data_IF_420136632894
#
_entry.id   IF_420136632894
#
_cell.length_a   1.000
_cell.length_b   1.000
_cell.length_c   1.000
_cell.angle_alpha   90.00
_cell.angle_beta   90.00
_cell.angle_gamma   90.00
#
_symmetry.space_group_name_H-M   'P 1'
#
loop_
_entity.id
_entity.type
_entity.pdbx_description
1 polymer ?
#
# COMPACT_ATOMS: atom_id res chain seq x y z
N UNK A 1 -12.44 -2.80 -36.65
CA UNK A 1 -11.13 -3.35 -36.41
C UNK A 1 -10.31 -1.79 -36.52
N UNK A 2 -11.08 -1.17 -35.34
CA UNK A 2 -10.21 -0.07 -34.98
C UNK A 2 -9.16 -0.48 -33.39
N UNK A 3 -8.12 0.18 -33.22
CA UNK A 3 -6.94 -0.21 -32.78
C UNK A 3 -7.08 0.64 -31.26
N UNK A 4 -7.28 0.08 -30.25
CA UNK A 4 -7.43 0.64 -29.47
C UNK A 4 -5.65 0.85 -28.42
N UNK A 5 -5.27 1.74 -29.08
CA UNK A 5 -3.83 2.33 -28.45
C UNK A 5 -4.13 3.16 -27.01
N UNK A 6 -3.77 2.45 -26.27
CA UNK A 6 -4.36 3.03 -25.01
C UNK A 6 -2.77 3.57 -24.52
N UNK A 7 -2.36 4.58 -24.76
CA UNK A 7 -1.29 5.36 -24.24
C UNK A 7 -1.20 5.12 -22.83
N UNK A 8 -0.26 4.72 -22.03
CA UNK A 8 0.03 4.53 -21.18
C UNK A 8 0.21 5.66 -20.37
N UNK A 9 -1.08 6.53 -19.77
CA UNK A 9 -1.04 7.62 -18.55
C UNK A 9 0.44 7.49 -17.56
N UNK A 10 1.49 8.40 -18.28
CA UNK A 10 3.33 8.18 -17.37
C UNK A 10 2.43 7.98 -15.90
N UNK A 11 2.62 7.21 -15.16
CA UNK A 11 2.23 6.95 -13.59
C UNK A 11 3.23 7.29 -12.96
N UNK A 12 2.78 8.49 -12.11
CA UNK A 12 4.00 9.19 -11.15
C UNK A 12 4.60 7.86 -10.19
N UNK A 13 4.42 7.27 -10.88
CA UNK A 13 5.20 5.49 -10.21
C UNK A 13 6.21 4.94 -11.02
N UNK A 14 6.16 5.88 -12.18
CA UNK A 14 6.97 4.77 -13.37
C UNK A 14 8.52 4.92 -12.86
N UNK A 15 8.67 3.61 -13.10
CA UNK A 15 10.39 3.08 -13.12
C UNK A 15 11.21 3.77 -13.92
N UNK A 16 12.23 4.13 -14.22
CA UNK A 16 13.52 3.82 -15.21
C UNK A 16 14.23 2.73 -15.19
N UNK A 17 14.18 1.75 -16.41
CA UNK A 17 14.53 0.93 -16.24
C UNK A 17 15.99 0.58 -15.91
N UNK A 18 16.83 -0.04 -15.08
CA UNK A 18 17.48 -0.63 -14.58
C UNK A 18 18.24 0.82 -13.05
N UNK A 19 16.67 1.44 -12.79
CA UNK A 19 17.15 2.01 -11.25
C UNK A 19 16.23 0.79 -10.13
N UNK A 20 16.81 0.42 -8.99
CA UNK A 20 16.62 -0.18 -8.26
C UNK A 20 15.04 0.64 -7.24
N UNK A 21 14.16 -0.06 -7.29
CA UNK A 21 13.04 1.09 -6.58
C UNK A 21 13.78 1.56 -5.29
N UNK A 22 13.41 3.00 -4.79
CA UNK A 22 13.46 3.65 -3.31
C UNK A 22 12.39 3.21 -2.38
N UNK A 23 13.15 3.24 -1.37
CA UNK A 23 11.92 2.99 0.25
C UNK A 23 11.10 4.26 0.06
N UNK A 24 10.00 3.53 0.30
CA UNK A 24 8.99 4.66 0.50
C UNK A 24 8.13 4.38 1.73
N UNK A 25 8.40 5.69 2.29
CA UNK A 25 7.17 5.67 3.35
C UNK A 25 5.64 6.13 3.41
N UNK A 26 5.02 5.22 3.66
CA UNK A 26 3.41 5.68 3.41
C UNK A 26 2.65 5.22 4.79
N UNK A 27 2.36 6.49 5.68
CA UNK A 27 1.24 6.03 6.55
C UNK A 27 -0.22 6.19 6.29
N UNK A 28 -0.44 5.21 7.04
CA UNK A 28 -1.84 4.60 7.25
C UNK A 28 -2.94 6.01 7.84
N UNK A 29 -3.76 6.32 7.61
CA UNK A 29 -4.61 7.93 8.22
C UNK A 29 -5.43 7.27 9.26
N UNK A 30 -5.35 5.75 9.42
CA UNK A 30 -6.12 4.89 10.30
C UNK A 30 -6.02 5.51 11.70
N UNK A 31 -4.74 5.74 12.17
CA UNK A 31 -4.63 6.49 13.61
C UNK A 31 -5.06 8.02 14.01
N UNK A 32 -5.38 8.94 12.64
CA UNK A 32 -5.26 9.99 12.52
C UNK A 32 -6.98 10.80 12.94
N UNK A 33 -7.21 12.23 14.19
CA UNK A 33 -8.24 12.75 14.07
C UNK A 33 -9.48 12.60 12.68
N UNK A 34 -10.24 11.49 12.64
CA UNK A 34 -10.96 11.58 11.51
C UNK A 34 -12.30 13.07 11.46
N UNK A 35 -12.08 13.99 12.73
CA UNK A 35 -12.50 14.93 13.28
C UNK A 35 -12.17 15.91 12.24
N UNK A 36 -10.37 15.94 11.95
CA UNK A 36 -9.95 17.04 10.90
C UNK A 36 -9.13 16.35 9.88
N UNK A 37 -10.06 15.05 9.61
CA UNK A 37 -9.19 14.01 8.36
C UNK A 37 -8.45 15.41 7.00
N UNK A 38 -8.68 16.29 7.16
CA UNK A 38 -7.86 17.20 6.20
C UNK A 38 -6.66 18.01 6.55
N UNK A 39 -6.49 18.44 7.82
CA UNK A 39 -5.80 18.96 8.28
C UNK A 39 -4.67 17.94 8.65
N UNK A 40 -4.83 16.86 9.22
CA UNK A 40 -4.47 15.49 9.53
C UNK A 40 -3.30 15.05 8.05
N UNK A 41 -4.21 14.65 7.14
CA UNK A 41 -3.70 14.56 5.39
C UNK A 41 -2.85 15.50 5.01
N UNK A 42 -3.03 16.97 5.32
CA UNK A 42 -2.08 17.65 5.18
C UNK A 42 -0.65 17.99 5.87
N UNK A 43 -0.74 17.69 7.42
CA UNK A 43 0.41 17.45 7.98
C UNK A 43 1.29 16.19 7.58
N UNK A 44 0.24 15.27 7.11
CA UNK A 44 0.94 14.20 6.64
C UNK A 44 2.21 14.56 5.35
N UNK A 45 1.34 15.33 4.60
CA UNK A 45 2.05 15.66 3.34
C UNK A 45 3.15 16.72 3.56
N UNK A 46 3.05 17.56 4.48
CA UNK A 46 4.12 18.24 5.07
C UNK A 46 5.25 17.82 5.71
N UNK A 47 4.95 17.19 6.11
CA UNK A 47 6.29 16.01 7.16
C UNK A 47 7.32 15.10 5.91
N UNK A 48 6.58 15.18 4.33
CA UNK A 48 7.51 14.44 3.73
C UNK A 48 7.42 13.35 3.24
N UNK A 49 6.24 12.90 3.79
CA UNK A 49 5.84 11.36 3.26
C UNK A 49 5.60 10.97 1.79
N UNK A 50 5.59 9.86 1.04
CA UNK A 50 5.82 9.55 -0.23
C UNK A 50 4.09 9.13 -0.81
N UNK A 51 3.19 8.48 -0.45
CA UNK A 51 2.17 8.10 -0.12
C UNK A 51 1.44 8.40 1.20
N UNK A 52 -0.27 8.51 0.90
CA UNK A 52 -1.15 8.35 1.76
C UNK A 52 -1.97 6.95 1.66
N UNK A 53 -2.08 6.35 2.48
CA UNK A 53 -2.78 4.99 2.74
C UNK A 53 -3.72 5.57 3.37
N UNK A 54 -5.16 4.71 2.67
CA UNK A 54 -6.49 5.30 2.95
C UNK A 54 -7.05 3.03 3.44
N UNK A 55 -7.47 3.23 4.32
CA UNK A 55 -7.57 1.84 4.94
C UNK A 55 -9.10 1.33 4.66
N UNK A 56 -9.94 1.41 4.06
CA UNK A 56 -10.90 0.80 3.63
C UNK A 56 -11.85 -0.27 4.61
N UNK A 57 -12.62 -0.29 5.84
CA UNK A 57 -13.02 -1.58 5.67
C UNK A 57 -14.44 -1.69 5.93
N UNK A 58 -15.10 -2.57 5.68
CA UNK A 58 -16.81 -2.82 5.56
C UNK A 58 -17.33 -3.45 6.98
N UNK A 59 -16.78 -3.58 7.51
CA UNK A 59 -16.91 -4.53 8.99
C UNK A 59 -17.71 -6.02 8.97
N UNK A 60 -17.50 -6.66 7.91
CA UNK A 60 -17.54 -7.68 7.37
C UNK A 60 -15.98 -8.82 6.73
N UNK A 61 -15.22 -8.24 6.10
CA UNK A 61 -14.05 -9.00 5.35
C UNK A 61 -13.23 -8.76 6.90
N UNK A 62 -13.52 -7.00 7.53
CA UNK A 62 -12.32 -6.79 8.75
C UNK A 62 -13.38 -6.46 9.59
N UNK A 63 -12.97 -7.38 10.93
CA UNK A 63 -14.28 -6.42 12.29
C UNK A 63 -14.43 -5.54 12.77
N UNK A 64 -14.12 -4.46 11.83
CA UNK A 64 -13.58 -2.99 11.70
C UNK A 64 -14.61 -2.18 11.15
N UNK A 65 -14.98 -1.15 11.27
CA UNK A 65 -15.91 -0.04 10.33
C UNK A 65 -15.23 1.57 10.37
N UNK A 66 -14.57 1.71 8.67
CA UNK A 66 -13.94 2.98 8.96
C UNK A 66 -14.20 3.88 8.20
N UNK A 67 -14.05 4.23 7.23
CA UNK A 67 -14.54 5.50 6.16
C UNK A 67 -14.32 5.02 4.74
N UNK A 68 -15.48 5.43 3.05
CA UNK A 68 -15.38 5.08 1.94
C UNK A 68 -14.99 6.30 1.61
N UNK A 69 -15.38 6.34 -0.08
CA UNK A 69 -14.53 7.56 -0.56
C UNK A 69 -15.11 8.69 -0.56
N UNK A 70 -16.10 8.87 -0.12
CA UNK A 70 -16.76 10.30 0.10
C UNK A 70 -16.33 11.01 1.16
N UNK A 71 -15.19 10.48 2.01
CA UNK A 71 -14.28 11.17 2.97
C UNK A 71 -13.10 11.20 2.65
N UNK A 72 -12.45 10.23 1.82
CA UNK A 72 -11.24 10.20 0.67
C UNK A 72 -10.91 11.37 0.04
N UNK A 73 -12.73 11.56 -0.99
CA UNK A 73 -12.75 12.92 -1.51
C UNK A 73 -12.49 13.99 -1.04
N UNK A 74 -13.24 13.93 0.29
CA UNK A 74 -13.20 15.57 1.08
C UNK A 74 -11.99 15.49 1.52
N UNK A 75 -10.91 14.67 1.73
CA UNK A 75 -9.70 15.01 2.06
C UNK A 75 -8.56 15.30 0.56
N UNK A 76 -9.13 14.96 -0.58
CA UNK A 76 -7.83 14.97 -2.03
C UNK A 76 -7.10 16.36 -1.76
N UNK A 77 -8.42 17.22 -1.85
CA UNK A 77 -7.04 18.95 -2.07
C UNK A 77 -6.15 19.38 -1.02
N UNK A 78 -6.36 18.65 0.20
CA UNK A 78 -5.46 18.76 1.47
C UNK A 78 -3.39 18.32 0.74
N UNK A 79 -3.37 17.11 0.05
CA UNK A 79 -2.45 16.60 -0.14
C UNK A 79 -2.05 16.20 -1.54
N UNK A 80 -0.93 16.79 -1.87
CA UNK A 80 -0.48 16.84 -3.64
C UNK A 80 0.17 15.44 -4.40
N UNK A 81 0.50 14.35 -2.46
CA UNK A 81 0.80 13.20 -2.74
C UNK A 81 -0.32 12.18 -3.11
N UNK A 82 0.17 10.89 -3.66
CA UNK A 82 -0.42 10.08 -3.94
C UNK A 82 -1.42 9.59 -3.03
N UNK A 83 -2.60 9.09 -3.22
CA UNK A 83 -3.85 8.71 -2.77
C UNK A 83 -3.42 6.75 -2.61
N UNK A 84 -3.50 5.93 -1.93
CA UNK A 84 -4.05 4.47 -2.27
C UNK A 84 -5.22 3.66 -1.35
N UNK A 85 -5.84 3.28 -1.87
CA UNK A 85 -6.96 2.89 -0.71
C UNK A 85 -6.91 1.27 -0.84
N UNK A 86 -6.43 0.71 0.47
CA UNK A 86 -6.46 -0.61 0.68
C UNK A 86 -7.89 -0.88 1.61
N UNK A 87 -8.45 -1.95 -0.02
CA UNK A 87 -9.81 -2.20 0.47
C UNK A 87 -9.75 -3.83 1.19
N UNK A 88 -9.90 -4.00 2.56
CA UNK A 88 -10.48 -4.55 3.38
C UNK A 88 -11.99 -5.14 3.57
N UNK A 89 -12.51 -5.29 2.04
CA UNK A 89 -14.11 -5.15 1.68
C UNK A 89 -13.93 -6.75 1.24
N UNK A 90 -15.26 -7.16 1.25
CA UNK A 90 -16.18 -8.39 0.78
C UNK A 90 -15.94 -8.20 -0.54
N UNK A 91 -15.87 -6.94 -1.01
CA UNK A 91 -16.83 -6.76 -2.57
C UNK A 91 -16.03 -6.12 -2.86
N UNK A 92 -14.45 -6.27 -3.27
CA UNK A 92 -13.50 -5.10 -3.61
C UNK A 92 -14.25 -4.14 -4.94
N UNK A 93 -14.39 -5.12 -5.92
CA UNK A 93 -15.07 -4.59 -7.58
C UNK A 93 -16.02 -3.55 -7.35
N UNK A 94 -17.26 -3.71 -6.70
CA UNK A 94 -18.11 -2.64 -6.46
C UNK A 94 -17.80 -1.23 -5.32
N UNK A 95 -16.49 -1.24 -5.06
CA UNK A 95 -15.66 -0.10 -4.89
C UNK A 95 -15.02 0.76 -5.31
N UNK A 96 -14.03 -0.38 -5.64
CA UNK A 96 -13.22 0.35 -7.09
C UNK A 96 -13.68 1.85 -7.86
N UNK A 97 -14.03 1.64 -8.68
CA UNK A 97 -14.69 2.70 -9.21
C UNK A 97 -14.51 4.21 -8.28
N UNK A 98 -15.38 3.93 -7.47
CA UNK A 98 -16.11 5.47 -6.48
C UNK A 98 -14.48 5.77 -5.70
N UNK A 99 -13.79 4.56 -5.76
CA UNK A 99 -12.09 4.87 -4.57
C UNK A 99 -11.81 5.57 -5.70
N UNK A 100 -11.31 5.68 -6.94
CA UNK A 100 -10.48 5.69 -7.98
C UNK A 100 -11.10 7.87 -8.00
N UNK A 101 -12.68 7.59 -8.70
CA UNK A 101 -13.07 9.13 -8.34
C UNK A 101 -12.98 9.64 -7.26
N UNK A 102 -13.08 9.45 -6.53
CA UNK A 102 -12.31 10.25 -4.84
C UNK A 102 -10.87 10.56 -4.66
N UNK A 103 -10.43 10.09 -5.75
CA UNK A 103 -8.92 10.54 -5.94
C UNK A 103 -7.61 9.64 -5.63
N UNK A 104 -7.64 8.36 -5.37
CA UNK A 104 -6.61 7.09 -5.07
C UNK A 104 -6.14 6.74 -6.28
N UNK A 105 -4.83 6.74 -6.76
CA UNK A 105 -4.25 6.77 -7.99
C UNK A 105 -3.92 5.23 -7.89
N UNK A 106 -3.85 4.45 -6.63
CA UNK A 106 -3.83 3.02 -6.23
C UNK A 106 -4.66 1.90 -5.71
N UNK A 107 -5.60 1.36 -6.09
CA UNK A 107 -6.07 0.22 -5.51
C UNK A 107 -5.85 -0.74 -4.86
N UNK A 108 -5.64 -1.16 -3.66
CA UNK A 108 -4.76 -2.69 -3.17
C UNK A 108 -6.17 -3.22 -2.43
N UNK A 109 -6.26 -4.43 -3.06
CA UNK A 109 -7.36 -5.50 -2.73
C UNK A 109 -6.95 -6.80 -2.67
N UNK A 110 -7.55 -7.67 -1.24
CA UNK A 110 -7.07 -9.00 -1.12
C UNK A 110 -7.52 -9.59 -1.86
N UNK A 111 -6.36 -10.77 -1.82
CA UNK A 111 -6.57 -12.22 -2.97
C UNK A 111 -8.00 -12.80 -2.23
N UNK A 112 -7.59 -12.88 -1.08
CA UNK A 112 -8.89 -13.42 -0.41
C UNK A 112 -10.44 -13.09 -0.59
N UNK A 113 -10.75 -11.77 -0.69
CA UNK A 113 -11.80 -11.25 -1.34
C UNK A 113 -12.24 -11.09 -2.78
N UNK A 114 -11.33 -11.73 -3.65
CA UNK A 114 -11.70 -11.77 -5.25
C UNK A 114 -11.61 -13.07 -5.40
N UNK A 115 -12.86 -13.25 -6.09
CA UNK A 115 -13.20 -14.72 -6.80
C UNK A 115 -12.96 -14.84 -8.02
N UNK A 116 -12.16 -13.72 -8.51
CA UNK A 116 -11.35 -13.78 -9.62
C UNK A 116 -10.57 -12.76 -9.82
N UNK A 117 -9.59 -12.80 -9.17
CA UNK A 117 -8.36 -11.60 -8.77
C UNK A 117 -7.92 -11.06 -10.41
N UNK A 118 -7.62 -12.19 -11.14
CA UNK A 118 -7.25 -11.48 -12.00
C UNK A 118 -8.06 -10.33 -13.03
N UNK A 119 -9.21 -10.96 -13.22
CA UNK A 119 -10.10 -10.01 -13.79
C UNK A 119 -10.43 -8.17 -12.70
N UNK A 120 -10.70 -9.07 -11.69
CA UNK A 120 -10.49 -7.59 -10.57
C UNK A 120 -9.19 -6.95 -10.96
N UNK A 121 -8.00 -7.04 -10.95
CA UNK A 121 -6.67 -6.26 -10.97
C UNK A 121 -7.00 -5.69 -12.47
N UNK A 122 -7.35 -6.44 -13.76
CA UNK A 122 -7.58 -5.97 -15.42
C UNK A 122 -8.72 -4.12 -15.09
N UNK A 123 -9.41 -5.04 -14.24
CA UNK A 123 -10.62 -3.76 -14.12
C UNK A 123 -10.20 -2.52 -13.63
N UNK A 124 -9.69 -2.59 -12.18
CA UNK A 124 -8.37 -1.47 -11.59
C UNK A 124 -8.26 -0.68 -12.68
N UNK A 125 -7.52 -1.46 -13.57
CA UNK A 125 -6.22 -0.56 -14.11
C UNK A 125 -7.40 -0.43 -15.37
N UNK A 126 -8.26 -1.00 -16.20
CA UNK A 126 -9.16 -0.18 -16.99
C UNK A 126 -9.65 1.33 -16.40
N UNK A 127 -10.06 0.92 -15.18
CA UNK A 127 -10.43 2.18 -14.31
C UNK A 127 -9.51 3.55 -14.89
N UNK A 128 -7.80 2.92 -14.72
CA UNK A 128 -6.72 4.05 -14.94
C UNK A 128 -6.16 4.39 -13.94
N UNK A 129 -5.96 3.60 -13.01
CA UNK A 129 -5.57 3.39 -11.98
C UNK A 129 -4.52 2.03 -11.48
N UNK A 130 -3.31 1.92 -10.80
CA UNK A 130 -2.47 1.17 -10.32
C UNK A 130 -3.16 0.09 -9.63
N UNK A 131 -2.68 -1.26 -9.93
CA UNK A 131 -3.38 -2.19 -9.55
C UNK A 131 -2.59 -2.70 -8.51
N UNK A 132 -3.15 -3.30 -7.36
CA UNK A 132 -2.08 -3.98 -6.03
C UNK A 132 -2.99 -4.94 -5.27
N UNK A 133 -2.29 -6.12 -4.96
CA UNK A 133 -2.84 -7.08 -4.17
C UNK A 133 -2.51 -7.33 -2.76
N UNK A 134 -3.07 -7.20 -1.84
CA UNK A 134 -2.95 -7.75 -0.40
C UNK A 134 -2.94 -9.19 -0.19
N UNK A 135 -2.10 -10.05 0.72
CA UNK A 135 -1.83 -10.91 1.23
C UNK A 135 -1.73 -11.31 3.09
N UNK A 136 -3.07 -11.79 3.14
CA UNK A 136 -2.97 -11.85 4.63
C UNK A 136 -1.92 -12.96 5.42
N UNK A 137 -1.76 -12.84 6.66
CA UNK A 137 -0.60 -13.24 7.08
C UNK A 137 -0.77 -15.40 6.90
N UNK A 138 -2.09 -15.57 6.94
CA UNK A 138 -2.18 -17.15 6.17
C UNK A 138 -2.15 -17.47 5.31
N UNK A 139 -2.23 -16.38 4.47
CA UNK A 139 -2.44 -16.64 2.55
C UNK A 139 -0.89 -16.98 2.32
N UNK A 140 -0.47 -18.28 1.23
CA UNK A 140 0.73 -18.35 1.21
C UNK A 140 1.04 -17.24 -0.10
N UNK A 141 2.51 -16.95 -0.18
CA UNK A 141 3.05 -16.40 -1.30
C UNK A 141 2.49 -16.24 -2.73
N UNK A 142 2.79 -18.14 -3.00
CA UNK A 142 2.55 -18.27 -4.55
C UNK A 142 1.10 -17.74 -5.23
N UNK A 143 -0.12 -17.09 -4.25
CA UNK A 143 -1.03 -16.94 -4.27
C UNK A 143 -1.16 -16.04 -5.24
N UNK A 144 -0.19 -14.91 -5.34
CA UNK A 144 0.27 -13.73 -6.14
C UNK A 144 0.72 -14.13 -7.87
N UNK A 145 2.01 -15.57 -7.81
CA UNK A 145 2.53 -16.22 -8.97
C UNK A 145 1.99 -15.43 -10.15
N UNK A 146 1.11 -15.49 -10.53
CA UNK A 146 -0.04 -15.60 -11.90
C UNK A 146 -0.66 -14.57 -12.19
N UNK A 147 -0.46 -13.47 -11.32
CA UNK A 147 -0.34 -11.81 -11.41
C UNK A 147 0.28 -10.91 -11.16
N UNK A 148 1.53 -11.56 -11.26
CA UNK A 148 2.82 -10.59 -11.02
C UNK A 148 2.75 -9.69 -12.25
N UNK A 149 2.39 -9.55 -13.21
CA UNK A 149 2.51 -8.69 -14.34
C UNK A 149 1.17 -7.94 -14.50
N UNK A 150 0.27 -8.31 -13.63
CA UNK A 150 -0.92 -7.11 -13.68
C UNK A 150 -0.89 -6.17 -12.40
N UNK A 151 0.01 -6.50 -11.40
CA UNK A 151 0.19 -5.77 -10.93
C UNK A 151 1.47 -4.64 -10.08
N UNK A 152 0.95 -3.53 -9.84
CA UNK A 152 2.37 -2.24 -9.82
C UNK A 152 2.98 -2.71 -8.29
N UNK A 153 2.07 -3.28 -7.18
CA UNK A 153 2.06 -3.71 -6.05
C UNK A 153 1.92 -4.94 -5.23
N UNK A 154 2.36 -5.96 -4.64
CA UNK A 154 2.44 -6.79 -3.73
C UNK A 154 2.14 -6.24 -2.62
N UNK A 155 1.63 -6.35 -1.82
CA UNK A 155 1.33 -5.70 0.01
C UNK A 155 1.40 -7.31 0.69
N UNK A 156 2.56 -7.67 1.63
CA UNK A 156 2.23 -8.60 2.78
C UNK A 156 1.91 -8.11 3.85
N UNK A 157 0.84 -8.49 4.52
CA UNK A 157 0.09 -8.07 5.98
C UNK A 157 1.06 -8.58 7.31
N UNK A 158 1.41 -7.83 8.04
CA UNK A 158 2.59 -8.06 8.76
C UNK A 158 1.53 -8.03 10.42
N UNK A 159 0.47 -7.70 10.22
CA UNK A 159 -0.67 -8.07 11.21
C UNK A 159 -2.23 -8.93 10.75
N UNK A 160 -2.69 -9.23 11.21
CA UNK A 160 -4.24 -9.46 10.99
C UNK A 160 -4.77 -8.42 10.71
N UNK A 161 -5.40 -8.09 9.51
CA UNK A 161 -5.78 -6.54 9.37
C UNK A 161 -7.47 -6.31 9.88
N UNK A 162 -7.60 -4.93 10.38
CA UNK A 162 -8.72 -4.66 10.23
C UNK A 162 -8.50 -3.91 11.73
N UNK A 163 -7.71 -3.74 12.62
CA UNK A 163 -7.05 -2.58 13.77
C UNK A 163 -5.70 -2.20 13.79
N UNK A 164 -5.63 -0.99 13.60
CA UNK A 164 -4.13 -0.31 14.11
C UNK A 164 -3.68 -0.62 15.26
N UNK A 165 -2.28 -0.04 15.33
CA UNK A 165 -1.19 -0.48 16.47
C UNK A 165 -1.28 -1.66 17.00
N UNK A 166 -1.60 -2.84 16.03
CA UNK A 166 -1.14 -4.50 16.78
C UNK A 166 0.43 -4.37 16.15
N UNK A 167 0.90 -5.52 16.89
CA UNK A 167 2.06 -6.39 17.45
C UNK A 167 2.74 -7.11 16.01
N UNK A 168 3.71 -6.43 15.24
CA UNK A 168 3.94 -7.00 13.86
C UNK A 168 4.94 -8.18 14.16
N UNK A 169 4.19 -9.45 13.28
CA UNK A 169 4.09 -10.91 12.84
C UNK A 169 5.48 -11.10 12.41
N UNK A 170 6.69 -11.14 12.98
CA UNK A 170 8.09 -11.60 12.65
C UNK A 170 8.21 -12.14 11.53
N UNK A 171 7.41 -13.68 11.47
CA UNK A 171 7.36 -14.56 11.14
C UNK A 171 6.97 -14.48 9.51
N UNK A 172 6.81 -13.13 8.88
CA UNK A 172 6.21 -12.96 8.08
C UNK A 172 7.52 -12.29 6.90
N UNK A 173 8.50 -12.55 7.80
CA UNK A 173 9.47 -11.78 6.94
C UNK A 173 9.92 -12.99 5.80
N UNK A 174 9.78 -14.19 6.11
CA UNK A 174 10.22 -15.06 5.03
C UNK A 174 9.57 -15.16 3.90
N UNK A 175 7.71 -14.93 4.22
CA UNK A 175 6.97 -14.25 2.89
C UNK A 175 7.45 -13.08 2.30
N UNK A 176 7.64 -12.01 2.78
CA UNK A 176 8.36 -10.89 2.19
C UNK A 176 9.62 -11.00 1.50
N UNK A 177 10.48 -11.97 1.91
CA UNK A 177 11.19 -12.72 0.99
C UNK A 177 11.07 -13.14 -0.03
N UNK A 178 10.02 -14.46 0.19
CA UNK A 178 9.14 -14.65 -1.15
C UNK A 178 8.72 -13.94 -2.10
N UNK A 179 8.10 -13.58 -1.54
CA UNK A 179 7.48 -12.36 -2.68
C UNK A 179 8.03 -11.80 -3.73
N UNK A 180 9.39 -11.20 -2.60
CA UNK A 180 10.98 -10.00 -3.56
C UNK A 180 11.08 -11.29 -4.67
N UNK A 181 11.76 -12.76 -4.14
CA UNK A 181 12.40 -13.49 -4.82
C UNK A 181 11.57 -13.78 -6.20
N UNK A 182 9.97 -13.50 -6.10
CA UNK A 182 9.40 -14.24 -7.30
C UNK A 182 9.15 -12.90 -7.89
N UNK A 183 9.38 -11.94 -8.03
CA UNK A 183 9.00 -10.84 -8.24
C UNK A 183 10.45 -10.33 -9.24
N UNK A 184 11.75 -10.38 -8.50
CA UNK A 184 12.76 -10.84 -9.20
C UNK A 184 13.09 -11.64 -10.13
N UNK A 185 13.20 -12.96 -10.09
CA UNK A 185 12.79 -14.28 -10.78
C UNK A 185 12.13 -13.57 -12.16
N UNK A 186 11.22 -13.00 -12.24
CA UNK A 186 10.38 -12.36 -13.52
C UNK A 186 10.49 -11.60 -13.76
N UNK A 187 12.35 -10.83 -13.44
CA UNK A 187 12.43 -9.16 -13.80
C UNK A 187 11.64 -7.96 -13.46
N UNK A 188 10.68 -8.44 -12.67
CA UNK A 188 9.99 -7.11 -12.60
C UNK A 188 10.54 -6.38 -11.41
N UNK A 189 11.86 -6.56 -10.51
CA UNK A 189 12.46 -5.89 -10.00
C UNK A 189 12.36 -4.23 -10.11
N UNK A 190 12.31 -3.43 -11.11
CA UNK A 190 12.55 -2.18 -11.44
C UNK A 190 10.93 -1.81 -11.68
N UNK A 191 10.19 -2.47 -11.48
CA UNK A 191 8.75 -2.34 -11.90
C UNK A 191 7.59 -2.72 -10.87
N UNK A 192 7.80 -3.49 -10.07
CA UNK A 192 6.76 -4.07 -8.96
C UNK A 192 7.38 -3.79 -7.59
N UNK A 193 6.41 -2.88 -6.68
CA UNK A 193 7.03 -2.49 -5.32
C UNK A 193 6.72 -3.51 -4.43
N UNK A 194 6.91 -4.13 -3.47
CA UNK A 194 6.79 -4.86 -1.99
C UNK A 194 6.66 -3.85 -1.20
N UNK A 195 5.42 -3.98 -0.40
CA UNK A 195 4.55 -3.40 0.63
C UNK A 195 4.65 -3.81 1.41
N UNK A 196 4.43 -3.60 3.11
CA UNK A 196 4.24 -4.76 4.02
C UNK A 196 3.56 -3.49 4.96
N UNK A 197 2.71 -3.86 5.55
CA UNK A 197 1.16 -3.05 6.67
C UNK A 197 1.15 -4.03 7.48
N UNK A 198 1.36 -3.30 9.00
CA UNK A 198 1.11 -3.60 9.91
C UNK A 198 2.44 -3.88 10.90
N UNK A 199 2.52 -2.84 12.36
CA UNK A 199 3.42 -3.14 13.08
C UNK A 199 5.05 -2.84 13.08
N UNK A 200 4.91 -1.76 12.08
CA UNK A 200 5.87 -0.92 11.58
C UNK A 200 6.83 0.02 12.16
N UNK A 201 7.68 -0.11 12.88
CA UNK A 201 8.31 0.68 13.60
C UNK A 201 9.77 1.13 13.71
N UNK A 202 10.20 1.80 14.30
CA UNK A 202 12.07 2.13 14.29
C UNK A 202 12.44 1.05 14.99
N UNK A 203 11.82 -0.08 15.34
CA UNK A 203 12.39 -1.35 15.93
C UNK A 203 11.95 -3.14 15.06
N UNK A 204 11.05 -2.46 13.86
CA UNK A 204 10.63 -3.88 12.91
C UNK A 204 11.13 -3.17 11.67
N UNK A 205 11.07 -1.87 11.67
CA UNK A 205 11.15 -1.86 10.19
C UNK A 205 12.67 -2.31 8.94
N UNK A 206 13.86 -2.16 9.73
CA UNK A 206 14.81 -2.74 8.88
C UNK A 206 14.47 -4.41 9.19
N UNK A 207 14.11 -5.00 9.50
CA UNK A 207 13.30 -6.13 9.20
C UNK A 207 12.82 -7.05 8.07
N UNK A 208 11.58 -5.98 7.97
CA UNK A 208 11.21 -5.61 6.56
C UNK A 208 11.78 -5.40 5.67
N UNK A 209 12.62 -4.55 5.74
CA UNK A 209 13.22 -3.75 4.42
C UNK A 209 14.44 -4.48 4.17
N UNK A 210 15.07 -5.48 4.78
CA UNK A 210 15.80 -6.10 4.90
C UNK A 210 15.43 -7.71 4.15
N UNK A 211 14.24 -8.10 4.57
CA UNK A 211 13.54 -9.17 3.61
C UNK A 211 12.93 -8.67 2.23
N UNK A 212 12.55 -7.57 1.93
CA UNK A 212 12.77 -7.23 0.58
C UNK A 212 11.92 -6.35 0.37
N UNK A 213 11.00 -5.80 1.53
CA UNK A 213 10.15 -5.02 1.16
C UNK A 213 10.51 -3.27 1.20
N UNK A 214 10.16 -2.29 -0.03
CA UNK A 214 10.49 -1.16 -0.35
C UNK A 214 9.16 0.07 -0.10
N UNK A 215 8.20 -0.19 0.27
CA UNK A 215 7.03 0.48 0.91
C UNK A 215 6.42 0.12 2.10
N UNK A 216 6.78 1.05 2.92
CA UNK A 216 5.98 0.77 4.58
C UNK A 216 5.14 1.55 5.00
N UNK A 217 4.30 0.95 5.36
CA UNK A 217 3.16 1.32 6.18
C UNK A 217 3.21 1.42 7.54
N UNK A 218 3.65 2.99 7.93
CA UNK A 218 3.55 3.24 9.26
C UNK A 218 2.61 4.54 9.67
N UNK A 219 1.58 3.39 10.69
CA UNK A 219 0.00 4.43 11.73
C UNK A 219 0.87 4.40 12.59
N UNK A 220 0.14 3.76 13.77
CA UNK A 220 0.64 4.67 15.40
C UNK A 220 2.04 4.78 15.54
N UNK A 221 2.89 4.68 15.03
CA UNK A 221 4.31 4.72 14.94
C UNK A 221 4.76 5.95 14.57
N UNK A 222 3.89 6.86 13.40
CA UNK A 222 4.37 8.14 13.40
C UNK A 222 3.68 9.27 14.13
N UNK A 223 2.40 8.55 14.09
CA UNK A 223 1.53 9.66 15.02
C UNK A 223 1.98 9.83 16.48
N UNK A 224 2.47 8.74 17.40
CA UNK A 224 2.89 8.77 18.82
C UNK A 224 4.39 9.10 18.59
N UNK A 225 5.00 9.81 17.47
CA UNK A 225 6.43 10.05 18.06
C UNK A 225 6.44 11.36 18.66
N UNK A 226 7.13 11.43 19.67
CA UNK A 226 7.57 12.49 20.82
C UNK A 226 7.76 14.00 19.93
N UNK A 227 8.80 13.54 18.73
CA UNK A 227 9.42 14.55 18.53
C UNK A 227 8.73 15.81 16.60
N UNK A 228 7.49 14.30 16.61
CA UNK A 228 6.76 14.82 15.39
C UNK A 228 6.36 14.10 14.39
N UNK A 229 5.44 14.09 13.66
CA UNK A 229 5.50 13.42 11.87
C UNK A 229 6.97 13.95 11.12
N UNK A 230 7.27 14.80 11.09
CA UNK A 230 8.13 14.94 9.92
C UNK A 230 9.70 13.90 10.82
N UNK A 231 9.94 14.17 11.94
CA UNK A 231 11.10 13.23 12.77
C UNK A 231 10.68 11.97 12.63
N UNK A 232 9.78 11.24 12.39
CA UNK A 232 9.16 9.93 12.35
C UNK A 232 9.62 9.44 11.19
N UNK A 233 8.84 10.31 10.05
CA UNK A 233 9.45 10.00 8.68
C UNK A 233 10.53 9.81 7.89
N UNK A 234 11.68 10.82 8.94
CA UNK A 234 13.08 10.78 8.46
C UNK A 234 13.51 9.61 8.93
N UNK A 235 13.61 9.74 10.00
CA UNK A 235 13.94 8.08 11.10
C UNK A 235 13.52 6.55 10.88
N UNK A 236 12.10 6.42 10.00
CA UNK A 236 12.29 5.35 9.61
C UNK A 236 12.34 4.98 8.22
N UNK A 237 12.58 6.30 7.53
CA UNK A 237 13.02 6.49 6.56
C UNK A 237 14.42 5.77 5.88
N UNK A 238 15.46 6.26 6.79
CA UNK A 238 16.59 6.43 7.18
C UNK A 238 16.79 4.91 7.71
N UNK A 239 16.32 4.22 8.19
CA UNK A 239 16.42 2.55 9.34
C UNK A 239 16.19 1.97 7.86
N UNK A 240 15.10 1.78 7.27
CA UNK A 240 14.71 1.54 6.22
C UNK A 240 15.47 1.26 4.25
N UNK A 241 15.66 2.43 4.62
CA UNK A 241 16.92 2.84 3.42
C UNK A 241 18.57 1.89 3.59
N UNK A 242 18.93 2.10 4.82
CA UNK A 242 19.65 1.64 5.20
C UNK A 242 19.85 -0.38 5.20
N UNK A 243 18.83 -0.74 5.86
CA UNK A 243 18.52 -2.06 5.52
C UNK A 243 18.01 -2.78 4.44
N UNK A 244 17.85 -1.82 3.61
CA UNK A 244 16.94 -2.62 2.06
C UNK A 244 17.93 -2.95 1.31
N UNK A 245 18.07 -4.32 0.82
CA UNK A 245 19.01 -4.73 -0.26
C UNK A 245 18.49 -5.23 -1.19
N UNK A 246 17.93 -4.45 -2.19
CA UNK A 246 17.47 -5.50 -3.00
C UNK A 246 18.22 -6.39 -4.02
#
# INVERSE_FOLDING_TARGET
>A
MTGYGASRSESRFASVRGVTLPVLIAPSVLPADFSKIGEEVRALDEAGVDIIQWDVMDGQFVPNLTFGPDVIASARSYSTKPFEAHLMVLTPDVMAQRNVEAGCQRLIVHAEACTHLHRTLENIRGMGATAAVALNPHTPASTVENVLDLVDMVLVMTVNPGFGGQSYIKTMEPKIRQVRDMITARGLGDSVHLEVDGGISPTTIAGAAKAGANVLIAGSALYRDPKGLAHAVTELRALATAAFTA
#
